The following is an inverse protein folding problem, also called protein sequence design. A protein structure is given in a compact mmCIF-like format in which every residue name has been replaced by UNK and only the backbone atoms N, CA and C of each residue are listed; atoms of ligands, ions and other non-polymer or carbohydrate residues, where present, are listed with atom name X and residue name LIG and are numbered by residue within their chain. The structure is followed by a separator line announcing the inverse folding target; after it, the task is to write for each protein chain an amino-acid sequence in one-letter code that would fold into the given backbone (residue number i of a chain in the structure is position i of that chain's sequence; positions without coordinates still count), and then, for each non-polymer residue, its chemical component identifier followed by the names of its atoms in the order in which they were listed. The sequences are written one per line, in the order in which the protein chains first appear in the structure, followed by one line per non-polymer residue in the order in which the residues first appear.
data_IF_695554499424
#
_entry.id   IF_695554499424
#
_cell.length_a   1.000
_cell.length_b   1.000
_cell.length_c   1.000
_cell.angle_alpha   90.00
_cell.angle_beta   90.00
_cell.angle_gamma   90.00
#
_symmetry.space_group_name_H-M   'P 1'
#
loop_
_entity.id
_entity.type
_entity.pdbx_description
1 polymer ?
#
# COMPACT_ATOMS: atom_id res chain seq x y z
N UNK A 1 1.03 -21.34 -9.69
CA UNK A 1 1.29 -20.86 -8.45
C UNK A 1 2.15 -21.36 -7.53
N UNK A 2 3.50 -20.47 -6.68
CA UNK A 2 4.73 -20.84 -6.28
C UNK A 2 4.09 -21.87 -4.95
N UNK A 3 5.09 -23.16 -4.80
CA UNK A 3 4.86 -24.28 -3.92
C UNK A 3 5.74 -23.78 -3.05
N UNK A 4 5.54 -24.73 -1.79
CA UNK A 4 6.66 -24.35 -0.72
C UNK A 4 7.91 -24.45 -1.05
N UNK A 5 7.97 -25.90 -2.06
CA UNK A 5 9.39 -26.50 -2.20
C UNK A 5 9.74 -25.07 -3.06
N UNK A 6 9.57 -24.26 -3.80
CA UNK A 6 9.76 -22.89 -5.11
C UNK A 6 10.44 -22.09 -4.19
N UNK A 7 9.87 -21.97 -2.94
CA UNK A 7 10.46 -21.31 -1.71
C UNK A 7 11.60 -21.39 -1.45
N UNK A 8 11.53 -23.07 -0.78
CA UNK A 8 12.68 -23.37 -0.40
C UNK A 8 14.26 -23.38 -0.96
N UNK A 9 13.62 -23.80 -2.58
CA UNK A 9 14.34 -24.23 -3.81
C UNK A 9 14.83 -22.19 -3.61
N UNK A 10 14.44 -21.10 -3.43
CA UNK A 10 14.49 -19.99 -3.71
C UNK A 10 15.58 -19.37 -2.58
N UNK A 11 15.46 -20.02 -1.37
CA UNK A 11 16.27 -19.64 -0.05
C UNK A 11 17.96 -20.07 -0.27
N UNK A 12 18.14 -20.93 -1.02
CA UNK A 12 18.92 -21.65 -1.06
C UNK A 12 20.11 -21.06 -2.12
N UNK A 13 19.04 -20.81 -3.02
CA UNK A 13 19.36 -20.17 -4.65
C UNK A 13 20.11 -18.77 -4.56
N UNK A 14 19.17 -17.86 -3.38
CA UNK A 14 19.84 -16.83 -3.30
C UNK A 14 20.62 -16.34 -1.87
N UNK A 15 20.87 -17.39 -1.20
CA UNK A 15 21.52 -17.42 -0.08
C UNK A 15 20.80 -16.52 0.68
N UNK A 16 19.99 -16.24 1.22
CA UNK A 16 19.05 -16.21 2.09
C UNK A 16 19.49 -16.45 3.39
N UNK A 17 19.93 -15.30 4.19
CA UNK A 17 19.87 -15.11 5.62
C UNK A 17 18.65 -15.12 6.87
N UNK A 18 17.83 -14.49 5.93
CA UNK A 18 16.67 -14.35 7.01
C UNK A 18 15.16 -14.64 6.40
N UNK A 19 14.46 -14.89 7.10
CA UNK A 19 12.98 -14.94 6.34
C UNK A 19 12.41 -14.22 7.32
N UNK A 20 11.27 -12.60 6.40
CA UNK A 20 10.72 -11.83 7.07
C UNK A 20 9.17 -11.85 6.95
N UNK A 21 8.72 -12.43 8.24
CA UNK A 21 7.16 -12.88 7.95
C UNK A 21 6.40 -11.57 8.35
N UNK A 22 5.22 -11.56 7.34
CA UNK A 22 4.92 -9.71 7.35
C UNK A 22 3.34 -10.09 7.06
N UNK A 23 2.80 -9.17 8.17
CA UNK A 23 1.10 -9.23 7.92
C UNK A 23 0.57 -7.32 8.52
N UNK A 24 -0.64 -7.79 8.09
CA UNK A 24 -1.32 -6.20 8.48
C UNK A 24 -2.29 -6.12 9.26
N UNK A 25 -2.07 -4.98 10.17
CA UNK A 25 -2.86 -5.01 10.99
C UNK A 25 -4.00 -4.31 10.90
N UNK A 26 -5.31 -4.04 11.51
CA UNK A 26 -6.12 -3.46 11.33
C UNK A 26 -6.53 -1.83 10.78
N UNK A 27 -5.38 -1.15 10.98
CA UNK A 27 -5.09 0.05 10.79
C UNK A 27 -4.36 0.23 9.16
N UNK A 28 -3.94 -1.22 8.96
CA UNK A 28 -3.31 -1.03 7.60
C UNK A 28 -1.74 -1.00 7.30
N UNK A 29 -1.48 -0.74 8.39
CA UNK A 29 -0.07 -0.71 8.85
C UNK A 29 0.81 -2.33 8.53
N UNK A 30 1.68 -2.49 7.52
CA UNK A 30 2.52 -3.67 7.93
C UNK A 30 3.49 -3.79 8.72
N UNK A 31 3.25 -5.15 9.55
CA UNK A 31 4.00 -5.52 10.30
C UNK A 31 4.82 -6.56 10.21
N UNK A 32 5.92 -7.08 10.89
CA UNK A 32 7.00 -8.15 10.45
C UNK A 32 7.75 -8.84 11.80
N UNK A 33 7.93 -9.76 11.37
CA UNK A 33 8.88 -10.43 13.15
C UNK A 33 9.99 -11.16 11.85
N UNK A 34 11.18 -11.22 11.92
CA UNK A 34 12.43 -11.98 11.20
C UNK A 34 12.75 -12.84 12.14
N UNK A 35 12.83 -13.74 10.87
CA UNK A 35 13.64 -15.26 11.51
C UNK A 35 14.69 -15.62 11.23
N UNK A 36 16.12 -16.53 11.67
CA UNK A 36 17.10 -17.00 11.09
C UNK A 36 16.51 -18.34 9.87
N UNK A 37 17.26 -17.94 9.00
CA UNK A 37 16.64 -19.22 8.17
C UNK A 37 16.62 -20.80 8.13
N UNK A 38 17.45 -20.99 9.52
CA UNK A 38 17.43 -22.37 10.08
C UNK A 38 16.24 -22.77 10.95
N UNK A 39 15.46 -21.51 10.65
CA UNK A 39 14.16 -21.91 11.40
C UNK A 39 13.28 -21.93 10.34
N UNK A 40 12.87 -22.04 8.76
CA UNK A 40 12.69 -22.42 7.78
C UNK A 40 12.17 -23.34 7.02
N UNK A 41 11.33 -24.24 7.33
CA UNK A 41 11.48 -25.45 6.70
C UNK A 41 10.23 -25.71 6.72
N UNK A 42 9.72 -27.32 5.61
CA UNK A 42 8.19 -27.13 5.48
C UNK A 42 7.00 -27.22 6.50
N UNK A 43 7.62 -27.57 8.31
CA UNK A 43 6.50 -27.02 9.18
C UNK A 43 6.27 -26.24 9.03
N UNK A 44 7.18 -25.06 8.71
CA UNK A 44 6.67 -23.17 9.34
C UNK A 44 5.22 -22.98 8.37
N UNK A 45 5.31 -23.62 7.19
CA UNK A 45 4.00 -23.18 5.99
C UNK A 45 3.27 -24.19 6.45
N UNK A 46 3.29 -25.51 7.49
CA UNK A 46 2.15 -26.30 7.49
C UNK A 46 1.32 -25.77 8.74
N UNK A 47 2.07 -25.67 9.78
CA UNK A 47 1.46 -25.52 10.80
C UNK A 47 2.41 -24.27 11.19
N UNK A 48 2.65 -23.12 10.87
CA UNK A 48 3.00 -21.63 11.07
C UNK A 48 3.82 -21.28 12.30
N UNK A 49 3.57 -20.26 12.35
CA UNK A 49 4.60 -19.66 13.92
C UNK A 49 4.18 -19.15 14.44
N UNK A 50 3.79 -18.64 16.19
CA UNK A 50 3.59 -18.26 16.94
C UNK A 50 4.19 -16.69 17.06
N UNK A 51 3.24 -15.43 17.43
CA UNK A 51 3.39 -14.16 17.77
C UNK A 51 2.39 -13.91 18.72
N UNK A 52 2.79 -12.50 19.67
CA UNK A 52 2.32 -12.32 20.70
C UNK A 52 1.20 -10.82 19.64
N UNK A 53 -0.23 -11.20 19.54
CA UNK A 53 -1.46 -10.92 18.76
C UNK A 53 -1.86 -9.59 20.08
N UNK A 54 -1.78 -9.63 21.44
CA UNK A 54 -2.00 -9.02 22.27
C UNK A 54 -1.55 -7.35 21.76
N UNK A 55 -0.33 -6.98 21.63
CA UNK A 55 0.67 -5.96 21.26
C UNK A 55 -0.15 -5.39 19.58
N UNK A 56 -0.73 -6.23 19.08
CA UNK A 56 -1.31 -5.64 17.89
C UNK A 56 -2.96 -4.69 18.48
N UNK A 57 -3.13 -3.12 18.10
CA UNK A 57 -4.05 -2.21 18.24
C UNK A 57 -5.37 -3.09 17.99
N UNK A 58 -6.31 -3.45 18.78
CA UNK A 58 -7.35 -3.78 18.29
C UNK A 58 -7.64 -5.51 17.55
N UNK A 59 -6.69 -6.13 18.43
CA UNK A 59 -6.38 -7.60 18.21
C UNK A 59 -7.24 -8.51 19.74
N UNK A 60 -5.94 -8.78 19.77
CA UNK A 60 -6.14 -9.85 21.57
C UNK A 60 -6.22 -9.44 23.24
N UNK A 61 -6.73 -9.75 23.81
CA UNK A 61 -6.48 -9.04 24.94
C UNK A 61 -5.63 -9.92 25.34
N UNK A 62 -4.60 -9.28 25.94
CA UNK A 62 -3.31 -10.25 27.33
C UNK A 62 -3.40 -11.33 27.66
N UNK A 63 -4.46 -11.89 28.03
CA UNK A 63 -4.77 -13.24 28.18
C UNK A 63 -5.22 -14.24 27.24
N UNK A 64 -5.50 -13.21 26.02
CA UNK A 64 -5.55 -14.51 24.53
C UNK A 64 -4.77 -14.15 23.69
N UNK A 65 -3.50 -13.82 24.21
CA UNK A 65 -2.27 -13.13 22.97
C UNK A 65 -2.18 -13.89 22.17
N UNK A 66 -1.38 -15.11 22.22
CA UNK A 66 -1.36 -16.21 21.07
C UNK A 66 -2.10 -16.19 20.67
N UNK A 67 -1.56 -15.82 18.82
CA UNK A 67 -1.79 -15.73 17.66
C UNK A 67 -1.18 -16.50 16.32
N UNK A 68 -1.23 -17.28 15.65
CA UNK A 68 -0.50 -17.57 14.32
C UNK A 68 -0.42 -17.41 13.48
N UNK A 69 0.53 -17.07 12.57
CA UNK A 69 1.02 -16.74 11.31
C UNK A 69 1.24 -17.75 10.28
N UNK A 70 0.46 -17.72 9.52
CA UNK A 70 0.79 -18.83 8.32
C UNK A 70 1.27 -17.79 6.88
N UNK A 71 2.13 -18.37 6.82
CA UNK A 71 3.07 -17.93 5.87
C UNK A 71 2.31 -18.21 4.26
N UNK A 72 2.16 -17.64 3.40
CA UNK A 72 1.31 -17.58 1.67
C UNK A 72 2.84 -17.89 1.01
N UNK A 73 3.15 -18.97 0.24
CA UNK A 73 4.08 -18.70 -0.58
C UNK A 73 3.99 -18.17 -1.74
N UNK A 74 2.70 -18.12 -2.41
CA UNK A 74 2.84 -16.93 -3.35
C UNK A 74 3.29 -15.65 -3.38
N UNK A 75 3.39 -15.20 -2.24
CA UNK A 75 3.93 -13.84 -1.50
C UNK A 75 5.28 -13.35 -1.13
N UNK A 76 6.21 -14.89 -1.57
CA UNK A 76 7.46 -14.48 -1.43
C UNK A 76 8.62 -13.77 -2.38
N UNK A 77 8.90 -12.62 -1.74
CA UNK A 77 10.47 -11.98 -2.66
C UNK A 77 11.38 -11.50 -1.70
N UNK A 78 12.61 -11.31 -2.49
CA UNK A 78 13.73 -10.82 -2.21
C UNK A 78 13.54 -9.39 -1.41
N UNK A 79 13.60 -8.61 -0.46
CA UNK A 79 13.66 -7.37 0.09
C UNK A 79 15.16 -7.00 -0.66
N UNK A 80 15.04 -5.49 -1.45
CA UNK A 80 16.30 -5.03 -1.95
C UNK A 80 17.23 -4.05 -1.01
N UNK A 81 16.35 -3.85 0.15
CA UNK A 81 16.80 -2.73 1.18
C UNK A 81 17.32 -3.28 2.08
N UNK A 82 17.61 -4.58 3.02
CA UNK A 82 18.46 -4.84 3.80
C UNK A 82 19.37 -5.48 4.02
N UNK A 83 20.27 -5.04 4.30
CA UNK A 83 22.17 -5.23 4.02
C UNK A 83 21.88 -7.17 4.14
N UNK A 84 21.55 -7.46 4.73
CA UNK A 84 21.68 -8.95 4.40
C UNK A 84 20.35 -9.68 3.86
N UNK A 85 20.93 -10.81 3.00
CA UNK A 85 19.49 -11.06 1.96
C UNK A 85 18.65 -12.06 2.81
N UNK A 86 17.71 -11.10 2.60
CA UNK A 86 16.32 -11.57 3.46
C UNK A 86 15.16 -11.73 2.60
N UNK A 87 14.45 -12.72 2.48
CA UNK A 87 13.47 -12.91 1.79
C UNK A 87 12.16 -12.38 2.72
N UNK A 88 11.04 -11.81 2.24
CA UNK A 88 9.77 -11.10 3.11
C UNK A 88 8.47 -12.36 2.39
N UNK A 89 7.57 -12.76 2.76
CA UNK A 89 7.00 -13.67 2.91
C UNK A 89 5.61 -13.06 3.38
N UNK A 90 4.47 -12.54 3.01
CA UNK A 90 3.43 -12.18 3.31
C UNK A 90 2.38 -13.46 4.00
N UNK A 91 2.10 -13.26 5.69
CA UNK A 91 1.46 -14.17 6.19
C UNK A 91 -0.25 -14.04 6.10
N UNK A 92 -1.06 -14.40 6.03
CA UNK A 92 -2.33 -14.35 6.95
C UNK A 92 -2.36 -15.03 8.93
N UNK A 93 -3.37 -14.72 9.01
CA UNK A 93 -3.45 -14.60 10.71
C UNK A 93 -4.09 -15.63 10.65
N UNK A 94 -4.07 -16.53 11.75
CA UNK A 94 -5.16 -17.77 12.19
C UNK A 94 -5.89 -18.20 13.71
N UNK A 95 -6.48 -18.37 14.47
CA UNK A 95 -6.52 -18.56 15.24
C UNK A 95 -6.12 -19.96 16.03
N UNK A 96 -4.76 -19.64 17.27
CA UNK A 96 -3.88 -20.59 17.36
C UNK A 96 -4.52 -21.95 17.78
N UNK A 97 -5.93 -22.73 18.46
CA UNK A 97 -6.16 -23.30 19.11
C UNK A 97 -7.28 -23.79 17.79
N UNK A 98 -8.10 -23.70 17.34
CA UNK A 98 -8.89 -23.96 15.77
C UNK A 98 -8.17 -23.76 14.72
N UNK A 99 -7.08 -23.30 14.32
CA UNK A 99 -6.76 -23.02 12.79
C UNK A 99 -7.49 -22.29 11.60
N UNK A 100 -8.54 -21.88 12.43
CA UNK A 100 -9.81 -21.13 11.71
C UNK A 100 -8.95 -19.31 11.18
N UNK A 101 -9.18 -19.19 10.12
CA UNK A 101 -8.78 -17.43 9.71
C UNK A 101 -9.23 -16.35 10.64
N UNK A 102 -8.97 -16.04 11.25
CA UNK A 102 -8.76 -14.72 12.35
C UNK A 102 -9.94 -13.70 12.06
N UNK A 103 -10.55 -12.97 12.20
CA UNK A 103 -11.85 -12.26 11.73
C UNK A 103 -11.66 -11.18 11.84
N UNK A 104 -10.30 -10.61 12.46
CA UNK A 104 -9.44 -9.10 12.04
C UNK A 104 -8.49 -8.83 11.46
N UNK A 105 -8.02 -10.29 10.98
CA UNK A 105 -7.15 -10.23 9.35
C UNK A 105 -7.63 -9.52 8.52
N UNK A 106 -7.22 -8.12 7.99
CA UNK A 106 -7.60 -7.55 6.87
C UNK A 106 -7.10 -8.63 5.36
N UNK A 107 -6.20 -9.23 5.39
CA UNK A 107 -6.00 -10.27 4.38
C UNK A 107 -7.02 -10.94 4.52
N UNK A 108 -7.39 -12.58 5.27
CA UNK A 108 -8.16 -13.04 5.46
C UNK A 108 -9.82 -12.43 4.97
N UNK A 109 -10.12 -11.52 5.35
CA UNK A 109 -11.30 -10.95 4.90
C UNK A 109 -11.26 -10.24 3.53
N UNK A 110 -10.33 -9.98 2.65
CA UNK A 110 -10.27 -9.79 1.49
C UNK A 110 -10.40 -11.20 0.31
N UNK A 111 -9.62 -11.88 1.39
CA UNK A 111 -10.03 -13.43 0.56
C UNK A 111 -11.64 -13.88 0.46
N UNK A 112 -12.13 -14.05 1.98
CA UNK A 112 -13.50 -14.00 2.43
C UNK A 112 -14.13 -12.87 1.32
N UNK A 113 -14.11 -12.47 0.73
CA UNK A 113 -14.57 -11.50 -0.22
C UNK A 113 -14.56 -11.75 -1.75
N UNK A 114 -13.51 -12.43 -2.07
CA UNK A 114 -13.14 -12.66 -2.99
C UNK A 114 -14.15 -14.74 -3.33
N UNK A 115 -14.05 -15.14 -2.16
CA UNK A 115 -14.56 -16.45 -2.17
C UNK A 115 -16.23 -16.08 -1.85
N UNK A 116 -16.53 -14.95 -1.67
CA UNK A 116 -17.96 -14.52 -1.47
C UNK A 116 -18.48 -13.77 -2.71
N UNK A 117 -17.90 -13.33 -3.20
CA UNK A 117 -18.07 -13.38 -4.86
C UNK A 117 -18.39 -14.80 -5.99
N UNK A 118 -17.46 -15.36 -5.88
CA UNK A 118 -17.57 -16.73 -6.10
C UNK A 118 -19.03 -17.46 -5.95
N UNK A 119 -18.51 -17.44 -4.71
CA UNK A 119 -19.88 -18.09 -4.04
C UNK A 119 -21.59 -17.57 -4.23
N UNK A 120 -21.90 -16.53 -4.96
CA UNK A 120 -22.64 -15.49 -5.18
C UNK A 120 -23.08 -15.84 -6.94
N UNK A 121 -22.25 -16.47 -7.67
CA UNK A 121 -22.21 -16.58 -9.34
C UNK A 121 -22.38 -15.34 -10.27
N UNK A 122 -22.21 -14.47 -9.48
CA UNK A 122 -22.03 -12.96 -10.44
C UNK A 122 -20.60 -13.01 -11.32
N UNK A 123 -19.73 -12.96 -11.01
CA UNK A 123 -17.88 -13.90 -11.14
C UNK A 123 -17.10 -14.65 -10.22
N UNK A 124 -16.73 -15.28 -11.02
CA UNK A 124 -15.34 -15.59 -10.39
C UNK A 124 -14.18 -14.90 -10.31
N UNK A 125 -13.82 -13.87 -10.66
CA UNK A 125 -12.50 -13.38 -10.35
C UNK A 125 -12.99 -11.44 -10.34
N UNK A 126 -12.71 -10.95 -9.39
CA UNK A 126 -12.38 -9.78 -9.41
C UNK A 126 -11.20 -8.73 -9.11
N UNK A 127 -11.15 -7.97 -10.48
CA UNK A 127 -9.84 -7.52 -10.33
C UNK A 127 -9.95 -5.97 -9.57
N UNK A 128 -8.82 -5.16 -9.20
CA UNK A 128 -8.21 -3.76 -8.71
C UNK A 128 -7.60 -2.96 -8.66
N UNK A 129 -7.37 -1.96 -9.44
CA UNK A 129 -5.89 -0.81 -9.86
C UNK A 129 -6.32 -0.15 -8.58
N UNK A 130 -5.81 0.50 -7.90
CA UNK A 130 -5.60 1.29 -7.17
C UNK A 130 -3.95 2.06 -7.33
N UNK A 131 -4.41 3.66 -7.34
CA UNK A 131 -3.53 4.45 -7.91
C UNK A 131 -3.31 5.28 -6.51
N UNK A 132 -2.16 5.23 -5.60
CA UNK A 132 -2.33 5.79 -4.48
C UNK A 132 -1.02 7.10 -4.80
N UNK A 133 -1.51 8.48 -4.51
CA UNK A 133 -0.93 9.50 -4.44
C UNK A 133 -0.32 9.19 -3.24
N UNK A 134 0.83 10.27 -3.49
CA UNK A 134 1.64 10.70 -1.77
C UNK A 134 2.38 11.80 -1.75
N UNK A 135 3.06 12.37 -1.06
CA UNK A 135 3.92 14.05 -0.81
C UNK A 135 5.76 13.19 -0.72
N UNK A 136 6.43 13.68 -1.11
CA UNK A 136 7.66 13.96 -0.50
C UNK A 136 7.64 15.12 -0.20
N UNK A 137 8.61 15.10 0.89
CA UNK A 137 9.21 16.37 2.27
C UNK A 137 9.92 15.96 2.24
N UNK A 138 10.73 16.95 2.43
CA UNK A 138 12.67 17.41 2.94
C UNK A 138 12.34 17.22 4.38
N UNK A 139 11.43 18.33 5.41
CA UNK A 139 11.45 18.43 6.64
C UNK A 139 9.98 18.20 7.16
N UNK A 140 9.70 17.48 8.20
CA UNK A 140 8.24 17.37 8.64
C UNK A 140 8.65 17.68 10.25
N UNK A 141 7.74 18.44 10.68
CA UNK A 141 7.96 18.82 12.32
C UNK A 141 6.21 18.52 12.78
N UNK A 142 6.14 18.21 14.29
CA UNK A 142 5.00 18.92 14.53
C UNK A 142 4.56 18.49 16.08
N UNK A 143 4.28 18.76 16.85
CA UNK A 143 3.52 19.00 18.04
C UNK A 143 2.43 18.77 18.70
N UNK A 144 2.01 18.26 19.60
CA UNK A 144 0.22 18.36 20.02
C UNK A 144 0.48 18.11 21.68
N UNK A 145 1.54 19.25 22.40
CA UNK A 145 1.23 19.61 23.30
C UNK A 145 -0.05 20.18 24.00
N UNK A 146 -0.69 20.87 25.11
CA UNK A 146 -1.87 21.55 25.41
C UNK A 146 -1.19 23.55 25.11
N UNK A 147 -0.28 23.97 24.93
CA UNK A 147 -0.01 24.86 24.55
C UNK A 147 0.94 25.13 23.15
N UNK A 148 1.15 23.84 22.45
CA UNK A 148 1.75 23.80 21.37
C UNK A 148 1.18 22.82 20.18
N UNK A 149 0.29 23.02 19.14
CA UNK A 149 -0.24 22.51 19.09
C UNK A 149 -0.44 22.41 17.48
N UNK A 150 0.57 21.64 16.13
CA UNK A 150 0.67 22.46 15.05
C UNK A 150 1.89 21.34 14.04
N UNK A 151 1.83 21.68 13.02
CA UNK A 151 2.97 21.03 12.17
C UNK A 151 3.42 21.74 11.20
N UNK A 152 4.73 21.31 10.48
CA UNK A 152 5.51 22.35 9.43
C UNK A 152 5.78 20.66 9.16
N UNK A 153 5.86 21.44 7.25
CA UNK A 153 6.20 20.66 6.20
C UNK A 153 7.10 21.35 5.57
N UNK A 154 8.58 21.21 4.55
CA UNK A 154 9.09 21.82 3.64
C UNK A 154 9.79 20.78 2.62
N UNK A 155 9.92 21.36 1.74
CA UNK A 155 10.26 21.00 0.65
C UNK A 155 10.87 21.66 -0.28
N UNK A 156 11.95 21.75 -1.30
CA UNK A 156 12.38 22.54 -1.95
C UNK A 156 11.68 22.72 -3.04
N UNK A 157 10.69 21.68 -3.69
CA UNK A 157 9.62 21.96 -4.53
C UNK A 157 8.62 23.45 -4.21
N UNK A 158 8.42 23.20 -2.84
CA UNK A 158 7.31 23.80 -2.40
C UNK A 158 7.37 25.91 -2.52
N UNK A 159 6.35 25.86 -2.92
CA UNK A 159 6.60 27.97 -3.30
C UNK A 159 6.35 28.71 -2.36
N UNK A 160 6.24 28.30 -1.42
CA UNK A 160 7.12 28.83 0.18
C UNK A 160 8.73 29.40 0.52
N UNK A 161 9.34 28.71 -0.90
CA UNK A 161 10.49 28.73 -0.35
C UNK A 161 10.94 29.58 -1.66
N UNK A 162 10.24 30.20 -2.40
CA UNK A 162 11.12 31.21 -4.01
C UNK A 162 12.26 32.14 -3.15
N UNK A 163 11.88 32.16 -2.08
CA UNK A 163 12.72 33.56 -1.53
C UNK A 163 14.02 33.22 -0.49
N UNK A 164 13.68 31.81 -0.45
CA UNK A 164 14.83 31.03 1.03
C UNK A 164 16.03 31.30 0.38
N UNK A 165 17.02 31.53 0.97
CA UNK A 165 18.67 31.41 0.85
C UNK A 165 19.00 29.97 1.04
N UNK A 166 19.69 29.26 0.28
CA UNK A 166 20.39 28.05 0.10
C UNK A 166 22.14 28.31 0.04
N UNK A 167 22.76 27.56 0.52
CA UNK A 167 24.11 27.84 0.76
C UNK A 167 24.65 27.90 -0.66
N UNK A 168 23.88 27.15 -2.03
CA UNK A 168 24.14 26.99 -2.99
C UNK A 168 23.67 27.90 -3.80
N UNK A 169 22.46 29.04 -3.39
CA UNK A 169 21.91 29.73 -3.95
C UNK A 169 20.72 29.74 -4.39
N UNK A 170 19.05 30.33 -4.72
CA UNK A 170 18.13 29.62 -5.16
C UNK A 170 17.72 29.67 -6.30
N UNK A 171 17.87 28.64 -7.11
CA UNK A 171 17.66 28.35 -8.79
C UNK A 171 16.51 28.84 -9.52
N UNK A 172 15.27 29.16 -8.76
CA UNK A 172 14.00 29.36 -9.23
C UNK A 172 12.53 28.48 -9.87
N UNK A 173 13.33 27.26 -9.53
CA UNK A 173 12.56 26.22 -10.45
C UNK A 173 11.63 25.70 -9.36
N UNK A 174 10.97 26.31 -8.82
CA UNK A 174 9.32 26.02 -7.80
C UNK A 174 8.68 25.63 -8.70
N UNK A 175 7.69 24.43 -8.02
CA UNK A 175 6.49 23.96 -8.27
C UNK A 175 5.45 25.14 -7.64
N UNK A 176 4.52 25.46 -8.14
CA UNK A 176 3.60 26.22 -8.58
C UNK A 176 1.96 25.67 -7.75
N UNK A 177 1.74 26.03 -6.33
CA UNK A 177 0.13 25.81 -5.87
C UNK A 177 -0.69 25.24 -7.31
N UNK A 178 -1.07 23.84 -7.16
CA UNK A 178 -1.42 23.04 -8.08
C UNK A 178 -1.39 23.16 -9.36
N UNK A 179 0.53 23.51 -9.72
CA UNK A 179 1.17 23.58 -10.59
C UNK A 179 2.31 22.39 -11.77
N UNK A 180 2.04 20.84 -10.34
CA UNK A 180 3.00 20.06 -10.73
C UNK A 180 2.58 19.21 -11.36
N UNK A 181 1.77 19.11 -12.19
CA UNK A 181 1.30 17.97 -13.24
C UNK A 181 2.16 18.84 -14.94
N UNK A 182 2.70 18.28 -15.23
CA UNK A 182 3.65 17.52 -15.15
C UNK A 182 4.91 18.23 -15.67
N UNK A 183 5.77 19.12 -15.67
CA UNK A 183 6.31 19.83 -16.08
C UNK A 183 7.89 19.16 -15.82
N UNK A 184 9.09 19.07 -16.93
CA UNK A 184 10.37 18.39 -17.10
C UNK A 184 10.99 18.66 -16.35
N UNK A 185 12.07 18.12 -15.48
CA UNK A 185 13.13 18.99 -14.72
C UNK A 185 13.49 20.21 -15.54
N UNK A 186 14.28 21.13 -14.96
CA UNK A 186 14.58 21.21 -13.25
C UNK A 186 13.69 21.18 -12.35
N UNK A 187 11.69 21.65 -12.72
CA UNK A 187 10.66 22.05 -11.77
C UNK A 187 10.09 20.71 -11.56
N UNK A 188 10.40 19.60 -12.13
CA UNK A 188 10.66 18.49 -11.20
C UNK A 188 11.44 18.20 -10.84
N UNK A 189 11.48 17.81 -9.69
CA UNK A 189 12.93 17.75 -8.92
C UNK A 189 12.71 16.36 -8.12
N UNK A 190 11.97 15.27 -8.50
CA UNK A 190 11.83 13.96 -8.10
C UNK A 190 12.20 12.72 -9.22
N UNK A 191 12.17 13.31 -10.40
CA UNK A 191 12.05 12.10 -11.56
C UNK A 191 12.78 10.95 -11.03
N UNK A 192 14.14 10.94 -10.61
CA UNK A 192 15.13 9.69 -10.67
C UNK A 192 14.57 8.59 -9.91
N UNK A 193 14.18 9.86 -8.27
CA UNK A 193 13.84 9.21 -7.33
C UNK A 193 12.52 8.01 -7.56
N UNK A 194 11.43 8.82 -8.07
CA UNK A 194 10.44 7.80 -8.89
C UNK A 194 10.87 6.72 -9.61
N UNK A 195 11.28 7.15 -10.60
CA UNK A 195 11.78 5.51 -10.96
C UNK A 195 12.47 4.72 -10.35
N UNK A 196 13.42 4.97 -9.23
CA UNK A 196 14.40 4.18 -8.24
C UNK A 196 12.64 3.19 -7.34
N UNK A 197 12.00 4.53 -6.64
CA UNK A 197 10.84 3.20 -6.47
C UNK A 197 10.30 2.42 -7.62
N UNK A 198 9.89 2.68 -8.54
CA UNK A 198 9.52 1.75 -9.61
C UNK A 198 10.15 0.26 -9.52
N UNK A 199 12.08 0.58 -9.45
CA UNK A 199 12.63 -0.41 -9.46
C UNK A 199 12.66 -1.06 -8.78
N UNK A 200 12.56 -0.46 -7.01
CA UNK A 200 12.31 -1.31 -6.09
C UNK A 200 11.14 -2.26 -5.88
N UNK A 201 9.86 -1.45 -6.64
CA UNK A 201 8.42 -1.96 -6.39
C UNK A 201 8.60 -3.36 -7.12
N UNK A 202 9.61 -2.95 -8.38
CA UNK A 202 9.32 -3.98 -9.45
C UNK A 202 10.16 -5.61 -8.76
N UNK A 203 11.40 -4.93 -8.18
CA UNK A 203 12.37 -6.18 -7.66
C UNK A 203 11.52 -7.29 -7.02
N UNK A 204 10.04 -6.47 -6.03
CA UNK A 204 9.70 -7.25 -4.70
C UNK A 204 8.10 -7.66 -5.66
N UNK A 205 8.23 -7.49 -6.54
CA UNK A 205 7.30 -8.67 -7.52
C UNK A 205 6.39 -7.76 -7.97
N UNK A 206 5.98 -6.55 -7.79
CA UNK A 206 4.84 -6.16 -8.17
C UNK A 206 5.13 -5.56 -9.76
N UNK A 207 3.72 -5.14 -10.13
CA UNK A 207 3.67 -5.05 -11.39
C UNK A 207 3.83 -3.61 -12.00
N UNK A 208 4.59 -2.80 -11.84
CA UNK A 208 4.57 -1.41 -12.54
C UNK A 208 4.29 -0.75 -13.79
N UNK A 209 3.56 0.35 -13.92
CA UNK A 209 3.07 1.29 -15.17
C UNK A 209 4.25 1.98 -15.39
N UNK A 210 3.67 3.23 -14.95
CA UNK A 210 4.27 4.75 -15.01
C UNK A 210 4.62 5.51 -13.78
N UNK A 211 5.57 6.53 -13.88
CA UNK A 211 5.26 7.35 -12.72
C UNK A 211 4.97 8.73 -13.17
N UNK A 212 4.66 9.58 -12.82
CA UNK A 212 4.93 11.06 -12.78
C UNK A 212 4.55 12.28 -11.52
N UNK A 213 5.20 12.99 -11.20
CA UNK A 213 4.71 14.35 -10.49
C UNK A 213 3.30 14.64 -10.58
N UNK A 214 2.17 14.92 -9.75
CA UNK A 214 1.01 14.89 -9.15
C UNK A 214 0.76 16.63 -9.25
N UNK A 215 -0.66 17.06 -9.40
CA UNK A 215 -1.01 18.46 -9.25
C UNK A 215 -0.56 19.43 -8.47
N UNK A 216 -0.46 18.65 -6.99
CA UNK A 216 0.27 19.66 -5.97
C UNK A 216 1.86 19.55 -5.77
N UNK A 217 2.31 20.74 -5.10
CA UNK A 217 3.66 20.79 -4.91
C UNK A 217 4.27 19.57 -4.00
N UNK A 218 5.46 18.96 -4.67
CA UNK A 218 5.70 17.70 -3.94
C UNK A 218 5.08 16.88 -3.94
N UNK A 219 4.23 16.41 -4.99
CA UNK A 219 3.22 15.25 -4.92
C UNK A 219 3.51 14.60 -6.33
N UNK A 220 3.22 12.83 -5.82
CA UNK A 220 3.57 12.49 -7.00
C UNK A 220 2.99 11.04 -6.93
N UNK A 221 2.94 10.54 -7.91
CA UNK A 221 1.93 9.10 -8.73
C UNK A 221 3.11 8.24 -8.72
N UNK A 222 2.92 6.79 -8.23
CA UNK A 222 3.51 5.51 -9.38
C UNK A 222 2.20 4.73 -9.56
N UNK A 223 2.42 3.96 -10.91
CA UNK A 223 0.86 3.13 -11.08
C UNK A 223 1.82 1.70 -10.94
N UNK A 224 0.54 0.78 -10.75
CA UNK A 224 0.35 -0.60 -10.34
C UNK A 224 -0.69 -1.01 -11.55
N UNK A 225 0.08 -2.21 -12.64
CA UNK A 225 -1.00 -2.77 -13.02
C UNK A 225 -2.05 -3.65 -12.59
N UNK A 226 -3.11 -3.60 -12.74
CA UNK A 226 -4.51 -3.74 -12.01
C UNK A 226 -4.48 -6.03 -11.38
N UNK A 227 -4.96 -6.12 -10.34
CA UNK A 227 -5.05 -7.52 -10.13
C UNK A 227 -5.90 -8.08 -9.33
N UNK A 228 -5.80 -9.20 -8.84
CA UNK A 228 -6.83 -9.85 -7.72
C UNK A 228 -6.55 -9.08 -7.06
N UNK A 229 -7.49 -8.93 -5.82
CA UNK A 229 -8.26 -8.14 -4.76
C UNK A 229 -7.39 -8.36 -3.46
N UNK A 230 -6.75 -9.64 -3.26
CA UNK A 230 -5.71 -10.11 -2.26
C UNK A 230 -4.42 -9.81 -3.08
N UNK A 231 -3.89 -9.72 -3.97
CA UNK A 231 -2.55 -9.82 -4.79
C UNK A 231 -2.50 -8.37 -4.89
N UNK A 232 -3.76 -7.43 -4.97
CA UNK A 232 -3.25 -5.40 -5.07
C UNK A 232 -3.05 -5.22 -3.49
N UNK A 233 -3.97 -5.63 -2.94
CA UNK A 233 -4.01 -5.27 -1.74
C UNK A 233 -2.13 -5.62 -0.88
N UNK A 234 -1.59 -6.70 -1.23
CA UNK A 234 -0.04 -7.28 -0.68
C UNK A 234 0.70 -6.28 -1.87
N UNK A 235 0.48 -6.31 -3.04
CA UNK A 235 1.42 -5.02 -3.82
C UNK A 235 1.26 -3.54 -3.25
N UNK A 236 0.30 -3.04 -3.05
CA UNK A 236 0.00 -2.04 -2.03
C UNK A 236 0.94 -1.38 -1.09
N UNK A 237 0.95 -2.41 0.09
CA UNK A 237 1.76 -2.83 0.84
C UNK A 237 2.74 -2.46 0.50
N UNK A 238 3.87 -3.41 -0.53
CA UNK A 238 5.31 -3.11 -1.30
C UNK A 238 5.16 -1.99 -1.96
N UNK A 239 4.40 -0.98 -2.66
CA UNK A 239 4.29 0.08 -3.22
C UNK A 239 4.47 0.97 -1.50
N UNK A 240 4.15 1.12 -0.22
CA UNK A 240 4.00 2.18 0.65
C UNK A 240 5.42 1.62 0.94
N UNK A 241 5.85 0.68 1.10
CA UNK A 241 6.90 0.38 1.79
C UNK A 241 8.29 0.87 1.31
N UNK A 242 8.74 0.57 -0.49
CA UNK A 242 9.52 1.16 -1.36
C UNK A 242 9.30 2.36 -1.53
N UNK A 243 8.13 2.88 -1.21
CA UNK A 243 7.89 4.40 -1.22
C UNK A 243 9.06 5.55 0.03
N UNK A 244 8.38 4.68 0.71
CA UNK A 244 9.12 5.31 2.47
C UNK A 244 10.55 4.52 2.27
N UNK A 245 10.75 4.06 1.68
CA UNK A 245 12.45 3.29 2.14
C UNK A 245 13.09 3.89 1.37
N UNK A 246 13.24 4.11 -0.31
CA UNK A 246 13.58 4.91 -1.45
C UNK A 246 13.67 6.39 -0.58
N UNK A 247 12.25 6.76 -0.66
CA UNK A 247 12.50 8.79 0.12
C UNK A 247 13.48 8.86 1.08
N UNK A 248 13.33 7.68 2.21
CA UNK A 248 14.57 7.98 3.62
C UNK A 248 16.16 7.65 3.04
N UNK A 249 16.42 6.80 1.68
CA UNK A 249 17.72 6.82 1.13
C UNK A 249 18.11 7.84 0.87
N UNK A 250 17.30 8.58 0.27
CA UNK A 250 17.12 10.13 -0.27
C UNK A 250 17.61 11.05 0.53
N UNK A 251 17.33 10.73 1.93
CA UNK A 251 17.29 12.08 3.21
C UNK A 251 15.84 12.98 2.93
N UNK A 252 14.56 11.91 2.80
CA UNK A 252 13.44 12.75 2.15
C UNK A 252 12.81 11.88 2.82
N UNK A 253 11.18 12.26 3.45
CA UNK A 253 10.38 11.33 4.05
C UNK A 253 9.20 11.60 2.68
N UNK A 254 8.27 10.22 2.90
CA UNK A 254 7.22 10.33 2.24
C UNK A 254 5.96 10.22 3.51
N UNK A 255 5.19 10.35 2.79
CA UNK A 255 3.24 10.50 3.12
C UNK A 255 2.12 10.02 2.49
N UNK A 256 1.45 9.38 2.54
CA UNK A 256 0.18 8.40 2.01
C UNK A 256 -0.91 9.26 2.35
N UNK A 257 -0.76 10.49 3.64
CA UNK A 257 -1.71 11.19 3.71
C UNK A 257 -2.57 11.81 3.30
N UNK A 258 -4.19 11.76 3.75
CA UNK A 258 -5.01 12.62 2.31
C UNK A 258 -4.86 13.71 1.92
N UNK A 259 -4.80 14.89 2.73
CA UNK A 259 -4.32 16.49 2.61
C UNK A 259 -3.00 16.94 3.45
N UNK A 260 -2.26 16.84 3.19
CA UNK A 260 -0.97 17.00 3.98
C UNK A 260 -0.90 18.94 3.85
N UNK A 261 -1.29 19.18 2.72
CA UNK A 261 -1.32 20.63 2.47
C UNK A 261 -2.55 21.31 2.51
N UNK A 262 -2.71 22.43 2.74
CA UNK A 262 -4.30 23.20 2.43
C UNK A 262 -3.92 24.08 1.33
N UNK A 263 -5.00 24.23 0.93
CA UNK A 263 -5.08 25.04 -0.29
C UNK A 263 -4.35 24.25 -2.12
N UNK A 264 -3.86 23.55 -1.44
CA UNK A 264 -3.71 22.70 -2.89
C UNK A 264 -4.30 21.15 -3.11
N UNK A 265 -3.57 20.41 -3.76
CA UNK A 265 -4.30 18.87 -4.18
C UNK A 265 -3.89 18.25 -2.82
N UNK A 266 -4.27 17.18 -2.85
CA UNK A 266 -4.01 16.05 -1.36
C UNK A 266 -4.44 14.87 -1.93
N UNK A 267 -4.27 13.75 -1.29
CA UNK A 267 -3.78 12.14 -1.87
C UNK A 267 -4.75 11.73 -2.19
N UNK A 268 -5.14 11.24 -2.86
CA UNK A 268 -6.35 9.90 -3.03
C UNK A 268 -5.69 8.90 -3.32
N UNK A 269 -6.45 7.49 -3.21
CA UNK A 269 -6.34 6.50 -3.99
C UNK A 269 -7.82 6.14 -4.42
N UNK A 270 -7.27 6.00 -5.81
CA UNK A 270 -8.11 6.12 -6.76
C UNK A 270 -8.16 4.46 -6.94
N UNK A 271 -9.59 4.11 -6.86
CA UNK A 271 -9.28 2.28 -6.75
C UNK A 271 -10.60 1.79 -8.39
N UNK A 272 -9.96 1.55 -9.54
CA UNK A 272 -10.83 1.31 -10.73
C UNK A 272 -11.09 -1.03 -10.56
N UNK A 273 -12.09 -0.95 -10.61
CA UNK A 273 -12.51 -2.01 -10.17
C UNK A 273 -13.20 -2.72 -11.39
N UNK A 274 -13.08 -4.28 -11.52
CA UNK A 274 -13.60 -4.64 -12.96
C UNK A 274 -14.38 -6.46 -12.05
N UNK A 275 -15.70 -6.86 -12.20
CA UNK A 275 -15.85 -8.07 -12.34
C UNK A 275 -15.79 -8.90 -13.25
N UNK A 276 -14.97 -10.14 -13.52
CA UNK A 276 -15.45 -11.25 -14.90
C UNK A 276 -15.87 -12.74 -14.25
N UNK A 277 -16.23 -13.25 -15.37
CA UNK A 277 -16.96 -14.70 -15.15
C UNK A 277 -16.83 -15.63 -16.17
N UNK A 278 -15.96 -16.16 -16.22
CA UNK A 278 -15.11 -17.64 -17.44
C UNK A 278 -14.29 -16.61 -18.37
N UNK A 279 -13.46 -15.72 -17.73
CA UNK A 279 -12.65 -15.41 -18.83
C UNK A 279 -13.17 -13.85 -19.24
N UNK A 280 -14.18 -13.79 -19.36
CA UNK A 280 -14.86 -12.40 -19.86
C UNK A 280 -15.28 -11.36 -18.84
N UNK A 281 -15.37 -10.21 -19.16
CA UNK A 281 -15.66 -8.83 -18.27
C UNK A 281 -16.93 -8.90 -18.05
N UNK A 282 -17.45 -9.27 -16.80
CA UNK A 282 -19.01 -8.37 -16.69
C UNK A 282 -19.54 -7.35 -16.77
N UNK A 283 -18.79 -5.76 -16.73
CA UNK A 283 -19.03 -4.81 -16.56
C UNK A 283 -18.67 -4.27 -17.62
N UNK A 284 -18.32 -4.84 -19.03
CA UNK A 284 -18.64 -4.29 -20.42
C UNK A 284 -20.10 -4.66 -20.98
N UNK A 285 -20.20 -3.34 -21.49
CA UNK A 285 -22.18 -3.90 -22.12
C UNK A 285 -22.52 -2.55 -23.04
N UNK A 286 -23.98 -2.66 -23.18
CA UNK A 286 -24.45 -1.40 -23.94
C UNK A 286 -25.06 -0.33 -23.25
N UNK A 287 -25.13 -0.13 -22.28
CA UNK A 287 -26.30 0.86 -21.55
C UNK A 287 -25.37 2.32 -21.31
N UNK A 288 -25.34 2.75 -20.03
CA UNK A 288 -24.57 3.94 -20.35
C UNK A 288 -23.08 3.82 -20.43
N UNK A 289 -22.05 4.91 -21.04
CA UNK A 289 -20.67 4.74 -21.18
C UNK A 289 -20.18 3.17 -21.04
N UNK A 290 -20.81 2.38 -22.15
CA UNK A 290 -20.17 1.40 -22.98
C UNK A 290 -20.42 0.14 -21.47
N UNK A 291 -21.13 0.48 -20.54
CA UNK A 291 -21.53 -0.15 -19.20
C UNK A 291 -22.44 -1.43 -19.19
N UNK A 292 -22.14 -2.49 -18.72
CA UNK A 292 -23.46 -3.39 -18.36
C UNK A 292 -24.51 -3.26 -17.15
N UNK A 293 -25.70 -4.06 -17.10
CA UNK A 293 -26.50 -3.73 -16.26
C UNK A 293 -25.98 -4.32 -14.85
N UNK A 294 -25.29 -5.23 -14.88
CA UNK A 294 -24.50 -5.77 -13.95
C UNK A 294 -23.48 -4.47 -13.19
N UNK A 295 -23.02 -3.71 -14.15
CA UNK A 295 -21.95 -2.97 -13.57
C UNK A 295 -22.54 -1.15 -12.96
N UNK A 296 -23.86 -0.93 -13.89
CA UNK A 296 -24.75 0.17 -12.67
C UNK A 296 -25.29 -0.17 -11.72
N UNK A 297 -25.48 -1.48 -11.29
CA UNK A 297 -26.03 -2.01 -10.07
C UNK A 297 -25.18 -1.86 -8.80
N UNK A 298 -23.56 -2.39 -9.36
CA UNK A 298 -22.45 -2.23 -8.73
C UNK A 298 -22.53 -1.14 -8.18
N UNK A 299 -22.63 0.11 -8.89
CA UNK A 299 -22.04 1.58 -9.05
C UNK A 299 -23.13 2.06 -7.70
N UNK A 300 -24.53 1.28 -8.11
CA UNK A 300 -25.55 1.83 -7.31
C UNK A 300 -25.68 1.75 -6.38
N UNK A 301 -25.24 0.38 -5.89
CA UNK A 301 -24.74 -0.43 -4.71
C UNK A 301 -23.22 0.19 -3.78
N UNK A 302 -22.37 0.87 -4.14
CA UNK A 302 -21.30 1.59 -3.59
C UNK A 302 -21.89 3.13 -3.32
N UNK A 303 -22.26 3.88 -4.18
CA UNK A 303 -23.29 5.16 -3.72
C UNK A 303 -24.48 4.95 -2.82
N UNK A 304 -25.35 4.02 -2.52
CA UNK A 304 -25.94 3.62 -1.69
C UNK A 304 -25.44 3.45 -0.25
N UNK A 305 -24.36 2.85 -0.25
CA UNK A 305 -23.35 2.42 0.66
C UNK A 305 -22.54 3.80 1.22
N UNK A 306 -22.02 4.20 0.48
CA UNK A 306 -21.52 5.15 0.28
C UNK A 306 -20.83 5.91 2.02
N UNK A 307 -21.47 6.40 3.24
CA UNK A 307 -21.63 6.88 3.98
C UNK A 307 -21.00 6.30 5.18
N UNK A 308 -21.64 4.70 5.04
CA UNK A 308 -20.99 3.56 5.83
C UNK A 308 -19.11 3.15 5.64
N UNK A 309 -18.97 2.97 3.94
CA UNK A 309 -18.23 2.66 2.94
C UNK A 309 -16.96 3.30 3.74
N UNK A 310 -16.93 4.55 3.77
CA UNK A 310 -16.49 5.88 4.30
C UNK A 310 -15.63 5.96 5.77
N UNK A 311 -16.36 4.81 6.19
CA UNK A 311 -15.66 4.55 7.79
C UNK A 311 -14.07 3.21 7.22
N UNK A 312 -14.15 2.94 5.92
CA UNK A 312 -13.13 1.63 5.69
C UNK A 312 -12.67 2.34 4.49
N UNK A 313 -12.91 3.06 3.39
CA UNK A 313 -12.10 4.04 2.22
C UNK A 313 -11.67 5.30 2.98
N UNK A 314 -12.00 5.85 3.71
CA UNK A 314 -11.90 6.91 4.08
C UNK A 314 -11.38 7.33 5.75
N UNK A 315 -10.65 6.58 6.33
CA UNK A 315 -10.82 5.96 7.83
C UNK A 315 -10.09 6.80 8.62
N UNK A 316 -9.62 8.25 8.05
CA UNK A 316 -9.08 8.75 8.97
C UNK A 316 -9.84 10.61 9.01
N UNK A 317 -9.50 10.95 10.57
CA UNK A 317 -10.33 12.81 10.51
C UNK A 317 -9.26 13.20 8.96
N UNK A 318 -8.24 13.10 8.84
CA UNK A 318 -7.71 13.73 7.69
C UNK A 318 -8.27 13.56 6.64
N UNK A 319 -8.84 12.47 6.02
CA UNK A 319 -9.40 12.22 4.63
C UNK A 319 -10.86 13.13 4.50
N UNK A 320 -11.16 14.09 5.41
CA UNK A 320 -12.25 14.60 5.53
C UNK A 320 -11.96 16.01 5.23
N UNK A 321 -10.60 16.03 5.21
CA UNK A 321 -9.68 17.49 5.12
C UNK A 321 -9.65 17.94 3.25
N UNK A 322 -9.85 16.48 3.06
CA UNK A 322 -9.65 16.18 0.93
C UNK A 322 -10.84 16.77 0.65
N UNK A 323 -11.97 15.62 1.07
CA UNK A 323 -13.54 15.99 0.57
C UNK A 323 -13.93 17.00 0.27
N UNK A 324 -13.63 18.40 -0.03
CA UNK A 324 -13.86 19.68 -0.12
C UNK A 324 -13.98 20.16 -1.69
N UNK A 325 -15.12 20.45 -2.11
CA UNK A 325 -15.51 21.24 -3.40
C UNK A 325 -13.28 22.33 -3.84
#
# INVERSE_FOLDING_TARGET
MTTVKDVLDSIQANDVKYVDLRFTDPRGKWQHVTFDVSMIDEEIFAEGTAFDGSSIAGWKAINESDMQLMPDPESACIDPFFSETTMSIVCDVVEPTTGEPYSRDPRGIARKAEAYLASTGIGDTVYFGPEAEFFIFDDVRYKADPYNTGFRLDSSELPTNTDTEYEGGNLGHHVRTKGGYFPVPPIDSAQDMRSEMLGAMAKMGARVEKHHHEVASAQHELGLKFGKLVTMADHLQIYKYCIHQVANIYGKTATFMPKPVYGDNGSGMHVHQSIWKGGKPVFAGDKYADLSQECLWYIGGIIKHAKSLNAFTNPLTNSYKRLVP
#
